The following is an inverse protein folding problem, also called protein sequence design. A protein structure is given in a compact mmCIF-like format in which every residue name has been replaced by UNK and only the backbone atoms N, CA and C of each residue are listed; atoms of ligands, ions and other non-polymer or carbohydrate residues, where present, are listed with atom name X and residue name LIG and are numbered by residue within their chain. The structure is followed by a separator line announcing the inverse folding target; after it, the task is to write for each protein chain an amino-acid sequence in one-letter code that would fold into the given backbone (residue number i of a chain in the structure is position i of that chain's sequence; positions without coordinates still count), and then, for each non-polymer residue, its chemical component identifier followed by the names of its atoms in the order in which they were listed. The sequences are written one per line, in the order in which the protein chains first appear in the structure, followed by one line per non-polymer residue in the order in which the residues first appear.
data_IF_337100796309
#
_entry.id   IF_337100796309
#
_cell.length_a   1.000
_cell.length_b   1.000
_cell.length_c   1.000
_cell.angle_alpha   90.00
_cell.angle_beta   90.00
_cell.angle_gamma   90.00
#
_symmetry.space_group_name_H-M   'P 1'
#
loop_
_entity.id
_entity.type
_entity.pdbx_description
1 polymer ?
#
# COMPACT_ATOMS: atom_id res chain seq x y z
N UNK A 1 -5.58 -14.47 -9.71
CA UNK A 1 -4.00 -15.14 -9.00
C UNK A 1 -3.60 -13.98 -8.18
N UNK A 2 -3.87 -12.90 -7.80
CA UNK A 2 -3.42 -11.90 -6.68
C UNK A 2 -4.34 -12.38 -5.27
N UNK A 3 -5.57 -12.90 -5.39
CA UNK A 3 -6.21 -12.95 -3.78
C UNK A 3 -5.12 -14.40 -3.62
N UNK A 4 -4.82 -15.11 -4.28
CA UNK A 4 -4.39 -16.51 -3.70
C UNK A 4 -2.97 -16.35 -3.35
N UNK A 5 -1.85 -15.18 -3.60
CA UNK A 5 -0.85 -14.92 -3.61
C UNK A 5 -1.11 -13.72 -2.04
N UNK A 6 -2.39 -13.09 -2.17
CA UNK A 6 -2.44 -12.30 -0.94
C UNK A 6 -2.92 -13.51 0.39
N UNK A 7 -3.75 -13.93 0.29
CA UNK A 7 -4.35 -15.26 1.43
C UNK A 7 -2.75 -15.89 1.40
N UNK A 8 -2.15 -16.33 0.78
CA UNK A 8 -0.98 -17.30 1.52
C UNK A 8 -0.19 -16.50 2.13
N UNK A 9 0.52 -15.40 1.43
CA UNK A 9 1.18 -14.09 2.27
C UNK A 9 0.73 -14.23 3.65
N UNK A 10 -0.62 -13.24 3.35
CA UNK A 10 -1.15 -12.39 4.93
C UNK A 10 -1.13 -14.35 6.15
N UNK A 11 -1.86 -15.23 5.44
CA UNK A 11 -1.65 -16.66 6.27
C UNK A 11 -0.47 -16.77 7.01
N UNK A 12 0.70 -16.52 6.56
CA UNK A 12 2.34 -16.53 6.46
C UNK A 12 2.78 -15.48 7.51
N UNK A 13 1.68 -14.87 7.91
CA UNK A 13 2.33 -13.34 8.82
C UNK A 13 2.65 -12.22 7.95
N UNK A 14 2.45 -12.25 6.89
CA UNK A 14 3.09 -10.74 6.01
C UNK A 14 1.67 -9.94 6.12
N UNK A 15 1.90 -8.66 6.46
CA UNK A 15 0.49 -7.84 6.46
C UNK A 15 0.67 -6.29 5.39
N UNK A 16 0.15 -5.81 4.45
CA UNK A 16 0.12 -4.98 3.72
C UNK A 16 0.38 -3.57 4.38
N UNK A 17 1.61 -3.21 3.82
CA UNK A 17 2.77 -2.05 4.59
C UNK A 17 3.18 -0.96 3.64
N UNK A 18 3.90 -0.19 4.48
CA UNK A 18 4.61 1.09 3.17
C UNK A 18 5.94 0.39 2.49
N UNK A 19 6.36 -0.78 3.36
CA UNK A 19 7.81 -0.56 2.92
C UNK A 19 7.68 -2.47 3.25
N UNK A 20 8.92 -3.05 2.64
CA UNK A 20 9.65 -3.77 2.29
C UNK A 20 8.06 -5.41 1.72
N UNK A 21 8.17 -6.31 2.10
CA UNK A 21 7.55 -7.33 1.88
C UNK A 21 5.80 -6.91 1.93
N UNK A 22 6.18 -5.90 2.82
CA UNK A 22 4.30 -5.15 3.08
C UNK A 22 3.93 -4.21 1.99
N UNK A 23 4.83 -3.37 1.61
CA UNK A 23 4.47 -2.80 0.43
C UNK A 23 4.30 -3.46 -0.62
N UNK A 24 4.72 -4.97 -1.21
CA UNK A 24 4.51 -5.59 -2.34
C UNK A 24 2.59 -6.25 -2.36
N UNK A 25 2.74 -6.40 -1.09
CA UNK A 25 1.27 -7.25 -0.77
C UNK A 25 0.40 -5.94 -0.77
N UNK A 26 0.10 -4.96 -0.56
CA UNK A 26 -0.24 -3.61 -0.04
C UNK A 26 -0.58 -3.23 -2.02
N UNK A 27 0.38 -2.98 -2.91
CA UNK A 27 0.38 -2.64 -4.18
C UNK A 27 -0.10 -4.34 -4.97
N UNK A 28 -0.04 -5.61 -4.78
CA UNK A 28 -0.78 -6.25 -5.30
C UNK A 28 -2.71 -6.43 -5.44
N UNK A 29 -3.01 -5.98 -3.51
CA UNK A 29 -4.35 -5.79 -3.24
C UNK A 29 -5.01 -4.49 -4.23
N UNK A 30 -4.03 -3.40 -4.26
CA UNK A 30 -4.74 -2.09 -4.69
C UNK A 30 -4.89 -2.28 -6.11
N UNK A 31 -3.58 -3.14 -6.72
CA UNK A 31 -3.82 -3.23 -8.03
C UNK A 31 -4.96 -4.36 -8.24
N UNK A 32 -5.65 -5.31 -7.53
CA UNK A 32 -6.75 -6.29 -7.66
C UNK A 32 -8.19 -5.30 -7.33
N UNK A 33 -8.39 -4.34 -6.52
CA UNK A 33 -9.28 -3.40 -6.45
C UNK A 33 -9.30 -2.43 -7.64
N UNK A 34 -8.38 -1.95 -8.01
CA UNK A 34 -8.12 -0.95 -9.59
C UNK A 34 -9.05 -1.66 -10.56
N UNK A 35 -8.63 -3.05 -10.32
CA UNK A 35 -8.97 -3.80 -11.83
C UNK A 35 -10.79 -4.01 -11.42
N UNK A 36 -10.70 -4.50 -10.61
CA UNK A 36 -12.05 -4.65 -9.68
C UNK A 36 -13.41 -3.77 -10.05
N UNK A 37 -12.53 -2.65 -9.80
CA UNK A 37 -13.72 -1.20 -10.46
C UNK A 37 -13.84 -1.10 -11.92
N UNK A 38 -12.56 -0.92 -12.29
CA UNK A 38 -12.60 -1.08 -14.24
C UNK A 38 -13.73 -1.95 -14.78
N UNK A 39 -13.90 -3.22 -14.19
CA UNK A 39 -14.63 -3.89 -14.36
C UNK A 39 -16.30 -3.63 -14.15
N UNK A 40 -16.38 -2.98 -13.07
CA UNK A 40 -17.57 -2.48 -13.15
C UNK A 40 -18.00 -2.93 -11.56
N UNK A 41 -17.26 -3.80 -10.86
CA UNK A 41 -17.80 -4.02 -9.26
C UNK A 41 -17.40 -3.08 -8.39
N UNK A 42 -18.80 -2.85 -7.84
CA UNK A 42 -19.33 -2.10 -6.59
C UNK A 42 -18.93 -2.68 -5.26
N UNK A 43 -18.17 -1.91 -4.35
CA UNK A 43 -17.70 -2.08 -3.15
C UNK A 43 -16.75 -2.38 -3.10
N UNK A 44 -16.52 -3.62 -1.75
CA UNK A 44 -15.53 -4.28 -1.54
C UNK A 44 -15.77 -6.05 -2.12
N UNK A 45 -14.59 -6.79 -2.23
CA UNK A 45 -15.19 -8.02 -3.39
C UNK A 45 -14.08 -8.74 -2.57
N UNK A 46 -12.62 -8.39 -2.80
CA UNK A 46 -11.75 -9.22 -2.39
C UNK A 46 -12.01 -10.53 -1.54
N UNK A 47 -11.76 -9.83 0.06
CA UNK A 47 -12.02 -10.94 1.18
C UNK A 47 -13.26 -11.71 0.46
N UNK A 48 -14.27 -11.51 0.22
CA UNK A 48 -15.41 -12.53 -0.22
C UNK A 48 -14.55 -13.88 -1.19
N UNK A 49 -13.41 -13.60 -1.50
CA UNK A 49 -12.63 -14.93 -2.85
C UNK A 49 -12.00 -15.71 -2.06
N UNK A 50 -11.46 -15.40 -0.31
CA UNK A 50 -10.26 -15.94 0.37
C UNK A 50 -11.14 -17.43 0.63
N UNK A 51 -12.49 -17.63 1.33
CA UNK A 51 -12.90 -18.79 1.04
C UNK A 51 -12.63 -19.81 0.31
N UNK A 52 -12.87 -18.86 -1.25
CA UNK A 52 -12.50 -20.23 -2.49
C UNK A 52 -11.22 -20.54 -2.69
N UNK A 53 -10.07 -19.81 -2.40
CA UNK A 53 -8.87 -20.26 -2.41
C UNK A 53 -8.57 -21.14 -1.27
N UNK A 54 -8.86 -20.70 0.17
CA UNK A 54 -9.00 -21.96 0.77
C UNK A 54 -9.38 -23.21 0.87
N UNK A 55 -10.76 -23.36 0.15
CA UNK A 55 -11.11 -24.82 -0.42
C UNK A 55 -10.44 -25.22 -1.55
N UNK A 56 -10.25 -24.67 -2.35
CA UNK A 56 -9.18 -25.18 -3.75
C UNK A 56 -7.69 -25.61 -2.82
N UNK A 57 -7.72 -25.25 -2.05
CA UNK A 57 -6.06 -25.50 -1.63
C UNK A 57 -5.62 -26.21 -0.66
N UNK A 58 -6.77 -26.35 0.25
CA UNK A 58 -6.90 -27.28 1.47
C UNK A 58 -6.58 -28.29 1.65
N UNK A 59 -6.09 -29.55 0.36
CA UNK A 59 -5.63 -30.46 0.39
C UNK A 59 -4.17 -30.70 0.78
N UNK A 60 -3.20 -28.95 0.55
CA UNK A 60 -1.84 -29.60 0.56
C UNK A 60 -1.85 -28.06 1.72
N UNK A 61 -2.73 -27.01 1.67
CA UNK A 61 -2.23 -26.05 2.41
C UNK A 61 -3.57 -25.48 3.43
N UNK A 62 -3.93 -26.68 4.54
CA UNK A 62 -4.92 -26.62 5.22
C UNK A 62 -5.23 -24.97 5.80
N UNK A 63 -3.76 -24.34 6.20
CA UNK A 63 -3.68 -23.40 6.99
C UNK A 63 -4.45 -21.75 6.77
N UNK A 64 -4.80 -21.84 5.25
CA UNK A 64 -5.08 -21.00 4.85
C UNK A 64 -6.69 -21.35 5.03
N UNK A 65 -7.38 -22.05 5.49
CA UNK A 65 -8.67 -22.31 5.85
C UNK A 65 -8.85 -21.94 7.04
N UNK A 66 -8.03 -22.41 8.01
CA UNK A 66 -7.69 -22.38 8.93
C UNK A 66 -7.79 -20.69 9.60
N UNK A 67 -7.10 -20.28 8.51
CA UNK A 67 -6.98 -18.70 8.87
C UNK A 67 -7.84 -18.08 8.08
N UNK A 68 -8.39 -18.41 7.63
CA UNK A 68 -9.62 -17.40 6.91
C UNK A 68 -10.18 -15.99 7.37
N UNK A 69 -11.05 -16.35 8.33
CA UNK A 69 -11.39 -15.12 8.77
C UNK A 69 -10.01 -14.07 9.16
N UNK A 70 -9.11 -14.29 9.78
CA UNK A 70 -8.07 -13.15 9.86
C UNK A 70 -7.56 -12.67 8.56
N UNK A 71 -7.14 -13.53 7.25
CA UNK A 71 -7.18 -13.06 6.02
C UNK A 71 -8.20 -11.86 5.33
N UNK A 72 -9.43 -12.64 5.48
CA UNK A 72 -10.22 -12.12 5.03
C UNK A 72 -10.76 -10.34 6.07
N UNK A 73 -10.06 -10.05 7.25
CA UNK A 73 -10.20 -9.00 7.78
C UNK A 73 -8.88 -8.02 7.53
N UNK A 74 -7.95 -8.52 7.43
CA UNK A 74 -6.66 -7.45 6.56
C UNK A 74 -7.07 -7.24 5.73
N UNK A 75 -7.33 -8.23 4.48
CA UNK A 75 -7.69 -7.58 3.12
C UNK A 75 -9.05 -6.81 3.02
N UNK A 76 -10.02 -7.28 3.91
CA UNK A 76 -10.90 -6.05 4.48
C UNK A 76 -10.77 -4.75 4.52
N UNK A 77 -10.27 -4.95 5.39
CA UNK A 77 -9.34 -3.27 5.95
C UNK A 77 -8.63 -2.57 5.10
N UNK A 78 -7.58 -3.30 4.26
CA UNK A 78 -7.40 -2.29 3.29
C UNK A 78 -7.53 -2.15 2.54
N UNK A 79 -8.97 -2.71 1.70
CA UNK A 79 -9.75 -2.67 0.61
C UNK A 79 -10.97 -1.31 0.97
N UNK A 80 -10.81 -1.17 2.34
CA UNK A 80 -12.21 -0.39 2.70
C UNK A 80 -11.13 0.83 2.97
N UNK A 81 -10.10 0.82 2.92
CA UNK A 81 -8.66 2.25 3.35
C UNK A 81 -8.92 2.44 2.32
N UNK A 82 -8.63 1.72 1.02
CA UNK A 82 -8.27 2.03 -0.25
C UNK A 82 -9.43 2.42 -1.19
N UNK A 83 -10.39 1.94 -0.88
CA UNK A 83 -12.02 2.75 -1.34
C UNK A 83 -12.27 3.96 -0.98
N UNK A 84 -11.93 4.35 -0.19
CA UNK A 84 -12.61 6.21 0.40
C UNK A 84 -11.52 7.05 -0.02
N UNK A 85 -10.20 6.63 -1.13
CA UNK A 85 -9.80 7.79 -1.80
C UNK A 85 -9.29 7.53 -3.30
N UNK A 86 -9.90 5.88 -3.45
CA UNK A 86 -9.59 5.51 -4.98
C UNK A 86 -10.72 6.48 -5.81
N UNK A 87 -11.57 6.54 -5.71
CA UNK A 87 -12.73 7.46 -6.95
C UNK A 87 -12.09 8.98 -6.92
N UNK A 88 -11.12 9.44 -6.01
CA UNK A 88 -11.14 10.68 -6.33
C UNK A 88 -9.35 10.51 -6.68
N UNK A 89 -8.42 9.50 -6.59
CA UNK A 89 -7.42 9.45 -7.24
C UNK A 89 -7.83 9.07 -8.86
N UNK A 90 -8.50 8.00 -9.16
CA UNK A 90 -8.84 8.26 -10.40
C UNK A 90 -9.60 9.24 -10.96
N UNK A 91 -10.60 10.28 -10.36
CA UNK A 91 -10.67 11.23 -11.18
C UNK A 91 -9.40 12.42 -11.52
N UNK A 92 -8.61 11.99 -10.45
CA UNK A 92 -6.94 12.61 -10.54
C UNK A 92 -6.06 12.65 -11.93
N UNK A 93 -6.39 11.08 -12.09
CA UNK A 93 -5.86 10.77 -13.13
C UNK A 93 -6.38 10.70 -14.33
N UNK A 94 -7.43 10.67 -14.69
CA UNK A 94 -8.09 10.59 -15.53
C UNK A 94 -8.05 12.57 -16.21
N UNK A 95 -8.07 13.58 -15.31
CA UNK A 95 -8.20 15.00 -15.51
C UNK A 95 -6.60 15.30 -15.56
N UNK A 96 -5.35 14.81 -15.22
CA UNK A 96 -3.83 14.55 -15.31
C UNK A 96 -3.61 14.65 -16.80
N UNK A 97 -3.86 13.04 -17.43
CA UNK A 97 -4.13 12.36 -18.82
C UNK A 97 -4.99 13.29 -19.79
N UNK A 98 -6.34 13.58 -19.84
CA UNK A 98 -6.60 14.56 -20.38
C UNK A 98 -5.70 16.11 -20.76
N UNK A 99 -5.39 16.43 -19.62
CA UNK A 99 -4.33 17.99 -19.57
C UNK A 99 -3.31 17.65 -20.58
N UNK A 100 -2.62 16.68 -20.36
CA UNK A 100 -1.34 15.81 -20.77
C UNK A 100 -1.57 15.78 -22.52
N UNK A 101 -2.68 15.58 -23.26
CA UNK A 101 -3.06 15.34 -24.62
C UNK A 101 -3.40 16.89 -24.80
N UNK A 102 -4.19 17.58 -24.51
CA UNK A 102 -4.54 18.72 -24.57
C UNK A 102 -3.03 19.61 -24.56
N UNK A 103 -2.11 19.94 -24.17
CA UNK A 103 -0.75 20.33 -23.91
C UNK A 103 -0.22 19.79 -25.14
N UNK A 104 -0.54 18.76 -25.05
CA UNK A 104 0.73 17.88 -26.36
C UNK A 104 2.00 17.27 -25.70
N UNK A 105 1.88 17.22 -24.16
CA UNK A 105 3.44 16.38 -23.55
C UNK A 105 3.20 14.99 -23.87
N UNK A 106 3.91 14.01 -23.36
CA UNK A 106 4.38 12.63 -23.52
C UNK A 106 4.45 12.27 -21.98
N UNK A 107 4.57 12.79 -21.37
CA UNK A 107 5.14 12.18 -19.88
C UNK A 107 3.87 13.02 -18.66
N UNK A 108 3.65 12.47 -17.24
CA UNK A 108 3.19 12.76 -16.08
C UNK A 108 4.72 12.98 -15.67
N UNK A 109 4.10 14.35 -14.63
CA UNK A 109 5.00 14.84 -13.84
C UNK A 109 5.71 14.04 -12.85
N UNK A 110 6.38 14.02 -11.83
CA UNK A 110 6.85 13.23 -10.76
C UNK A 110 6.11 13.86 -9.33
N UNK A 111 5.47 15.57 -9.10
CA UNK A 111 4.73 16.04 -8.18
C UNK A 111 3.63 15.53 -8.44
N UNK A 112 2.80 15.24 -9.58
CA UNK A 112 1.31 14.59 -9.95
C UNK A 112 1.61 12.91 -9.10
N UNK A 113 2.68 12.37 -9.91
CA UNK A 113 2.64 11.24 -9.50
C UNK A 113 3.10 10.91 -7.76
N UNK A 114 3.41 11.97 -7.16
CA UNK A 114 3.65 11.58 -5.78
C UNK A 114 2.21 12.22 -4.87
N UNK A 115 1.40 12.96 -5.72
CA UNK A 115 0.35 13.46 -4.86
C UNK A 115 -0.39 12.34 -5.30
N UNK A 116 -0.28 11.51 -6.19
CA UNK A 116 -1.64 10.11 -6.30
C UNK A 116 -0.75 9.26 -5.19
N UNK A 117 0.37 9.40 -4.94
CA UNK A 117 0.95 8.30 -3.96
C UNK A 117 0.32 8.34 -2.33
N UNK A 118 0.80 9.84 -2.13
CA UNK A 118 0.49 9.94 -1.48
C UNK A 118 -0.75 10.66 -0.23
N UNK A 119 -1.27 11.02 -1.12
CA UNK A 119 -2.59 11.40 -0.84
C UNK A 119 -3.44 10.63 -1.22
N UNK A 120 -3.82 9.88 -2.47
CA UNK A 120 -4.35 9.24 -2.73
C UNK A 120 -4.57 7.46 -2.47
N UNK A 121 -2.93 7.39 -1.68
CA UNK A 121 -2.07 5.92 -2.31
C UNK A 121 -2.34 5.12 -3.12
N UNK A 122 -2.46 5.78 -4.12
CA UNK A 122 -2.49 4.95 -5.63
C UNK A 122 -0.87 4.64 -5.71
N UNK A 123 -0.13 2.98 -5.69
CA UNK A 123 0.91 3.04 -6.45
C UNK A 123 1.38 3.13 -7.58
N UNK A 124 2.70 4.14 -7.77
CA UNK A 124 3.27 4.22 -8.42
C UNK A 124 3.26 3.33 -9.81
N UNK A 125 3.36 2.18 -9.44
CA UNK A 125 3.40 1.05 -11.05
C UNK A 125 2.13 0.94 -11.29
N UNK A 126 1.04 1.59 -10.40
CA UNK A 126 -0.36 1.48 -11.24
C UNK A 126 -0.74 2.75 -11.92
N UNK A 127 -0.04 3.86 -11.31
CA UNK A 127 -0.04 4.81 -12.26
C UNK A 127 0.46 5.01 -13.61
N UNK A 128 1.81 4.46 -13.51
CA UNK A 128 2.48 4.39 -15.47
C UNK A 128 1.71 3.03 -15.55
N UNK A 129 1.27 2.16 -14.95
CA UNK A 129 0.55 1.32 -15.62
C UNK A 129 -1.03 2.10 -16.64
N UNK A 130 -1.51 3.09 -15.99
CA UNK A 130 -2.77 3.67 -16.12
C UNK A 130 -2.28 4.98 -17.43
N UNK A 131 -0.94 5.40 -17.30
CA UNK A 131 -0.34 6.15 -18.04
C UNK A 131 -0.29 5.44 -19.12
N UNK A 132 0.09 4.08 -19.12
CA UNK A 132 0.46 3.78 -20.47
C UNK A 132 -0.49 3.19 -21.35
N UNK A 133 -1.39 2.85 -20.52
CA UNK A 133 -2.37 2.30 -21.38
C UNK A 133 -3.11 3.60 -22.39
N UNK A 134 -3.05 4.46 -21.94
CA UNK A 134 -3.23 5.92 -22.85
C UNK A 134 -2.42 6.60 -23.48
N UNK A 135 -1.26 5.74 -23.22
CA UNK A 135 0.14 6.30 -23.97
C UNK A 135 0.74 7.25 -24.03
N UNK A 136 0.78 7.71 -22.33
CA UNK A 136 1.46 8.17 -22.04
C UNK A 136 3.08 7.62 -20.96
N UNK A 137 4.00 8.49 -20.63
CA UNK A 137 5.33 8.10 -19.50
C UNK A 137 4.85 8.94 -18.13
N UNK A 138 5.81 8.07 -17.31
CA UNK A 138 5.79 8.87 -16.24
C UNK A 138 7.21 9.24 -15.78
N UNK A 139 7.56 10.41 -14.96
CA UNK A 139 8.83 10.84 -14.65
C UNK A 139 8.81 9.99 -13.09
N UNK A 140 9.99 9.28 -13.49
CA UNK A 140 10.43 8.27 -12.29
C UNK A 140 11.19 9.31 -11.54
N UNK A 141 12.19 10.30 -11.69
CA UNK A 141 12.83 10.79 -11.27
C UNK A 141 12.56 12.08 -10.52
N UNK A 142 11.46 12.75 -11.33
CA UNK A 142 10.99 13.77 -9.85
C UNK A 142 9.83 12.98 -9.50
N UNK A 143 8.99 11.87 -9.07
CA UNK A 143 8.98 11.32 -8.25
C UNK A 143 9.63 10.99 -7.27
N UNK A 144 10.96 10.44 -7.53
CA UNK A 144 11.82 9.67 -6.41
C UNK A 144 12.23 11.24 -5.64
N UNK A 145 12.53 12.51 -6.36
CA UNK A 145 12.90 13.54 -5.10
C UNK A 145 11.68 13.98 -4.61
N UNK A 146 10.38 13.93 -4.87
CA UNK A 146 9.27 14.49 -4.76
C UNK A 146 9.34 13.86 -2.90
N UNK A 147 9.55 12.08 -3.34
CA UNK A 147 9.48 11.55 -2.11
C UNK A 147 10.55 11.41 -1.25
N UNK A 148 11.36 12.07 -1.53
CA UNK A 148 12.63 11.99 -0.70
C UNK A 148 12.40 13.74 -0.45
N UNK A 149 12.07 14.52 -0.35
CA UNK A 149 11.80 15.60 -0.15
C UNK A 149 10.80 15.57 1.01
N UNK A 150 10.03 14.44 1.38
CA UNK A 150 8.86 14.53 2.28
C UNK A 150 9.32 13.33 2.77
N UNK A 151 10.54 12.37 3.07
CA UNK A 151 10.84 11.83 4.05
C UNK A 151 12.24 12.57 4.82
N UNK A 152 12.94 13.66 4.04
CA UNK A 152 13.31 14.54 4.85
C UNK A 152 12.55 15.18 6.11
N UNK A 153 11.19 15.89 5.43
CA UNK A 153 10.46 16.94 5.94
C UNK A 153 9.63 15.95 7.20
N UNK A 154 9.51 14.69 6.93
CA UNK A 154 9.19 14.18 8.10
C UNK A 154 10.20 13.18 8.79
N UNK A 155 11.31 13.31 8.95
CA UNK A 155 12.76 13.42 9.71
C UNK A 155 13.07 14.31 10.36
N UNK A 156 12.72 15.61 9.63
CA UNK A 156 12.87 17.29 10.58
C UNK A 156 11.27 17.27 11.51
N UNK A 157 10.56 16.79 11.35
CA UNK A 157 9.34 17.07 12.31
C UNK A 157 9.50 15.48 12.91
N UNK A 158 9.92 14.91 13.13
CA UNK A 158 10.23 13.86 14.16
C UNK A 158 11.44 14.71 15.54
N UNK A 159 12.43 15.11 14.67
CA UNK A 159 13.60 15.56 15.18
C UNK A 159 13.29 16.91 16.37
N UNK A 160 12.16 17.70 15.95
CA UNK A 160 11.83 19.05 16.11
C UNK A 160 10.21 18.84 17.26
N UNK A 161 9.66 17.32 17.11
CA UNK A 161 8.68 16.59 18.01
C UNK A 161 9.66 16.19 19.62
N UNK A 162 10.74 16.18 19.54
CA UNK A 162 11.10 15.29 20.88
C UNK A 162 10.81 14.21 20.61
N UNK A 163 12.18 13.42 20.44
CA UNK A 163 11.92 11.89 20.68
C UNK A 163 11.21 11.46 21.62
N UNK A 164 9.92 10.59 21.68
CA UNK A 164 9.62 9.77 22.43
C UNK A 164 10.63 8.88 24.14
N UNK A 165 11.64 8.74 23.37
CA UNK A 165 12.22 8.65 24.68
C UNK A 165 12.99 9.58 25.38
N UNK A 166 12.30 11.32 25.15
CA UNK A 166 13.05 12.42 26.34
C UNK A 166 12.13 12.24 27.12
N UNK A 167 11.10 11.70 27.36
CA UNK A 167 9.49 11.60 28.15
C UNK A 167 9.88 10.85 29.59
N UNK A 168 10.91 10.04 29.74
CA UNK A 168 10.89 9.01 30.87
C UNK A 168 12.33 9.66 31.99
N UNK A 169 12.32 10.70 32.17
CA UNK A 169 13.61 10.89 32.94
C UNK A 169 13.38 10.00 33.92
N UNK A 170 12.78 9.58 34.45
CA UNK A 170 12.13 8.31 35.07
C UNK A 170 13.11 7.15 34.63
N UNK A 171 12.77 6.76 33.69
CA UNK A 171 13.38 5.65 33.13
C UNK A 171 15.10 5.09 32.66
N UNK A 172 15.48 6.88 32.86
CA UNK A 172 16.86 6.78 32.32
C UNK A 172 17.80 7.08 33.56
N UNK A 173 16.79 7.05 34.85
CA UNK A 173 17.40 6.88 35.80
C UNK A 173 17.50 4.96 36.64
N UNK A 174 16.72 4.52 35.55
CA UNK A 174 17.11 3.16 36.46
C UNK A 174 18.07 2.47 35.89
N UNK A 175 19.25 2.06 36.64
CA UNK A 175 20.38 1.69 36.60
C UNK A 175 20.14 0.02 36.73
N UNK A 176 19.51 -0.70 36.21
CA UNK A 176 19.63 -2.26 36.18
C UNK A 176 20.95 -2.81 35.73
N UNK A 177 21.59 -3.45 36.36
CA UNK A 177 22.68 -4.61 36.01
C UNK A 177 21.71 -6.07 35.53
N UNK A 178 21.11 -6.50 34.73
CA UNK A 178 20.91 -7.59 34.08
C UNK A 178 21.86 -8.58 33.79
N UNK A 179 21.86 -9.70 34.98
CA UNK A 179 22.59 -11.02 34.55
C UNK A 179 21.56 -11.42 34.02
N UNK A 180 22.26 -12.20 32.72
CA UNK A 180 21.51 -13.04 31.78
C UNK A 180 22.10 -14.49 32.60
N UNK A 181 21.42 -15.32 33.08
CA UNK A 181 21.48 -16.50 33.56
C UNK A 181 20.97 -17.74 32.71
N UNK A 182 21.90 -17.79 31.42
CA UNK A 182 21.95 -19.28 30.79
C UNK A 182 22.04 -20.66 31.76
N UNK A 183 20.97 -21.36 31.91
CA UNK A 183 20.97 -22.80 32.22
C UNK A 183 20.46 -23.59 31.17
#
# INVERSE_FOLDING_TARGET
DHIRSLSFAIGDGALPGNEGRGYVLRRLLRRAVMHGKKLGIQGKFLASLVPTVGKIMQSYYPEVLEKEDFIMQIIDREEETFNRTIDAGQKLIDELLVNLKAEGKDRLEGADIFRLYDTYGVPVELTEELAEDEGFKIDHEGFKVAMKAQQERARAAVVKGGSMGAQNETLSSIEVESEFLYE
#
